data_IF_096391961082
#
_entry.id   IF_096391961082
#
_cell.length_a   1.000
_cell.length_b   1.000
_cell.length_c   1.000
_cell.angle_alpha   90.00
_cell.angle_beta   90.00
_cell.angle_gamma   90.00
#
_symmetry.space_group_name_H-M   'P 1'
#
loop_
_entity.id
_entity.type
_entity.pdbx_description
1 polymer ?
#
# COMPACT_ATOMS: atom_id res chain seq x y z
N UNK A 1 10.56 28.14 -6.40
CA UNK A 1 10.91 27.00 -5.91
C UNK A 1 10.16 25.66 -5.98
N UNK A 2 11.37 24.51 -6.69
CA UNK A 2 10.65 23.51 -7.06
C UNK A 2 9.50 23.33 -6.07
N UNK A 3 8.19 22.64 -6.59
CA UNK A 3 7.40 22.00 -5.49
C UNK A 3 7.92 20.06 -5.63
N UNK A 4 8.10 20.08 -4.19
CA UNK A 4 8.38 18.74 -3.70
C UNK A 4 7.27 17.83 -2.99
N UNK A 5 7.43 16.70 -3.81
CA UNK A 5 6.12 15.82 -3.01
C UNK A 5 6.72 14.25 -2.75
N UNK A 6 6.22 13.83 -1.83
CA UNK A 6 6.53 12.49 -1.32
C UNK A 6 5.08 11.15 -1.40
N UNK A 7 6.14 10.60 -2.19
CA UNK A 7 4.82 9.14 -2.19
C UNK A 7 5.12 7.80 -1.87
N UNK A 8 4.08 6.98 -1.47
CA UNK A 8 4.47 5.83 -0.74
C UNK A 8 3.76 4.55 -1.49
N UNK A 9 4.34 3.41 -1.89
CA UNK A 9 3.62 2.60 -2.68
C UNK A 9 2.55 1.75 -2.23
N UNK A 10 1.50 1.30 -2.71
CA UNK A 10 0.60 0.25 -2.33
C UNK A 10 1.64 -1.38 -1.91
N UNK A 11 1.26 -1.64 -0.86
CA UNK A 11 1.98 -2.94 -0.66
C UNK A 11 1.76 -3.69 0.51
N UNK A 12 0.16 -3.34 1.02
CA UNK A 12 -0.20 -4.50 2.57
C UNK A 12 0.58 -4.40 3.56
N UNK A 13 1.11 -5.81 3.61
CA UNK A 13 1.63 -6.02 5.20
C UNK A 13 3.42 -5.46 5.24
N UNK A 14 3.61 -5.05 3.71
CA UNK A 14 5.34 -4.65 3.35
C UNK A 14 5.05 -3.39 4.31
N UNK A 15 3.79 -2.73 4.24
CA UNK A 15 3.77 -1.19 5.22
C UNK A 15 4.48 -1.25 6.27
N UNK A 16 5.26 -1.78 6.80
CA UNK A 16 6.49 -1.66 7.80
C UNK A 16 7.64 -1.47 7.18
N UNK A 17 8.40 -1.31 6.02
CA UNK A 17 8.87 -0.89 5.42
C UNK A 17 9.01 0.39 5.11
N UNK A 18 7.78 1.06 4.98
CA UNK A 18 7.90 2.55 4.23
C UNK A 18 7.33 2.93 5.37
N UNK A 19 7.11 2.57 7.05
CA UNK A 19 7.45 3.16 8.38
C UNK A 19 8.23 3.56 8.49
N UNK A 20 9.16 2.40 8.81
CA UNK A 20 10.92 2.57 9.24
C UNK A 20 11.94 3.45 7.63
N UNK A 21 11.09 3.44 6.48
CA UNK A 21 11.53 5.05 5.94
C UNK A 21 10.55 5.92 6.51
N UNK A 22 9.99 6.15 6.88
CA UNK A 22 8.82 7.17 7.44
C UNK A 22 9.68 8.07 8.81
N UNK A 23 10.03 6.76 9.56
CA UNK A 23 11.12 6.94 11.03
C UNK A 23 12.77 7.33 10.36
N UNK A 24 13.24 7.13 9.43
CA UNK A 24 14.19 7.83 9.39
C UNK A 24 14.26 9.13 8.05
N UNK A 25 13.22 9.33 7.74
CA UNK A 25 12.65 10.62 7.56
C UNK A 25 12.70 11.42 8.63
N UNK A 26 11.50 11.20 9.43
CA UNK A 26 11.28 12.28 10.34
C UNK A 26 12.66 12.26 11.39
N UNK A 27 13.71 11.51 11.62
CA UNK A 27 14.90 11.57 12.45
C UNK A 27 16.18 12.44 11.94
N UNK A 28 16.05 12.24 10.09
CA UNK A 28 17.51 12.18 9.67
C UNK A 28 16.92 13.74 8.34
N UNK A 29 15.72 13.29 7.56
CA UNK A 29 15.59 14.04 6.93
C UNK A 29 14.82 15.45 6.96
N UNK A 30 14.83 16.46 8.04
CA UNK A 30 13.76 17.34 8.99
C UNK A 30 14.06 18.47 7.46
N UNK A 31 15.19 18.66 6.91
CA UNK A 31 15.43 19.58 5.43
C UNK A 31 13.98 19.12 4.79
N UNK A 32 14.33 17.78 4.31
CA UNK A 32 13.40 17.33 2.70
C UNK A 32 11.87 17.49 3.12
N UNK A 33 11.86 17.10 4.66
CA UNK A 33 10.54 17.13 4.80
C UNK A 33 9.82 18.25 4.53
N UNK A 34 10.55 19.38 5.30
CA UNK A 34 9.75 20.43 5.44
C UNK A 34 10.17 21.26 4.06
N UNK A 35 10.56 20.78 2.88
CA UNK A 35 10.40 21.27 1.49
C UNK A 35 9.10 20.27 0.97
N UNK A 36 8.88 19.48 1.77
CA UNK A 36 7.52 18.57 0.96
C UNK A 36 6.32 19.53 1.13
N UNK A 37 5.45 19.43 0.08
CA UNK A 37 4.50 20.07 -0.21
C UNK A 37 2.96 19.34 -0.31
N UNK A 38 3.18 18.34 -0.71
CA UNK A 38 2.39 17.44 -0.54
C UNK A 38 2.47 16.01 -0.36
N UNK A 39 2.21 15.05 -0.16
CA UNK A 39 2.36 13.66 0.10
C UNK A 39 1.26 12.83 -0.67
N UNK A 40 1.48 11.51 -0.96
CA UNK A 40 0.78 10.67 -1.39
C UNK A 40 0.80 9.43 -1.47
N UNK A 41 -0.28 8.36 -1.46
CA UNK A 41 -0.02 7.20 -1.44
C UNK A 41 -1.16 6.41 -2.29
N UNK A 42 -0.86 4.79 -2.30
CA UNK A 42 -1.82 3.90 -2.03
C UNK A 42 -2.29 2.85 -1.44
N UNK A 43 -3.09 2.22 -0.79
CA UNK A 43 -3.04 1.03 0.50
C UNK A 43 -2.34 1.34 1.62
N UNK A 44 -1.68 0.70 1.56
CA UNK A 44 -0.84 0.94 3.23
C UNK A 44 0.17 1.79 2.56
N UNK A 45 0.65 2.18 2.04
CA UNK A 45 1.37 3.42 1.59
C UNK A 45 0.45 5.34 1.75
N UNK A 46 -0.90 5.19 0.97
CA UNK A 46 -1.70 5.97 2.26
C UNK A 46 -2.31 5.82 3.63
N UNK A 47 -1.50 5.00 4.55
CA UNK A 47 -1.75 4.93 5.72
C UNK A 47 -0.38 5.48 6.42
N UNK A 48 0.68 5.55 5.23
CA UNK A 48 1.78 5.75 5.70
C UNK A 48 1.58 7.50 5.82
N UNK A 49 1.14 7.64 4.94
CA UNK A 49 0.82 8.98 4.23
C UNK A 49 0.44 10.16 5.42
N UNK A 50 -0.51 9.45 5.17
CA UNK A 50 -1.30 10.31 6.63
C UNK A 50 -0.84 10.13 7.53
N UNK A 51 -0.52 9.41 7.89
CA UNK A 51 0.35 9.75 9.77
C UNK A 51 1.10 10.28 9.82
N UNK A 52 1.90 10.67 8.51
CA UNK A 52 3.51 11.42 8.31
C UNK A 52 2.91 12.96 8.47
N UNK A 53 1.68 13.19 7.70
CA UNK A 53 1.43 14.37 7.55
C UNK A 53 0.42 14.97 8.91
N UNK A 54 -0.26 13.89 9.46
CA UNK A 54 -1.13 14.59 10.38
C UNK A 54 -0.75 14.23 12.04
N UNK A 55 -0.16 13.08 12.03
CA UNK A 55 0.24 12.28 13.22
C UNK A 55 1.91 11.39 13.27
N UNK A 56 3.00 12.47 13.01
CA UNK A 56 4.26 12.22 12.92
C UNK A 56 4.62 11.49 14.52
N UNK A 57 4.19 12.35 15.08
CA UNK A 57 4.75 11.90 16.95
C UNK A 57 4.22 10.94 17.50
N UNK A 58 2.77 10.04 16.62
CA UNK A 58 2.27 8.71 16.82
C UNK A 58 2.93 7.22 15.84
N UNK A 59 4.32 7.43 15.20
CA UNK A 59 4.80 6.70 14.19
C UNK A 59 5.27 5.28 15.41
N UNK A 60 5.44 5.35 16.25
CA UNK A 60 6.02 3.98 17.31
C UNK A 60 4.52 3.37 17.52
N UNK A 61 3.48 3.95 17.56
CA UNK A 61 2.04 3.51 17.92
C UNK A 61 1.66 2.86 16.95
N UNK A 62 2.11 3.56 15.53
CA UNK A 62 1.04 2.95 14.45
C UNK A 62 1.92 1.82 13.92
N UNK A 63 3.84 1.65 14.59
CA UNK A 63 4.33 0.57 14.02
C UNK A 63 3.47 -0.91 15.20
N UNK A 64 3.38 -0.33 16.34
CA UNK A 64 2.84 -1.57 17.23
C UNK A 64 1.60 -1.71 16.65
N UNK A 65 0.64 -0.88 16.35
CA UNK A 65 -0.68 -1.26 15.59
C UNK A 65 -0.37 -2.29 14.38
N UNK A 66 0.68 -1.77 13.69
CA UNK A 66 0.94 -3.02 12.48
C UNK A 66 1.15 -3.79 12.72
N UNK A 67 2.40 -4.19 13.63
CA UNK A 67 2.64 -5.42 14.26
C UNK A 67 1.69 -6.04 14.83
N UNK A 68 0.79 -5.90 15.61
CA UNK A 68 -0.20 -6.53 15.94
C UNK A 68 -1.31 -6.99 15.08
N UNK A 69 -1.82 -5.92 14.02
CA UNK A 69 -2.53 -6.21 12.74
C UNK A 69 -1.93 -7.38 12.12
N UNK A 70 -0.49 -7.24 12.03
CA UNK A 70 -0.62 -8.60 11.44
C UNK A 70 -0.13 -9.83 11.86
N UNK A 71 0.09 -9.52 13.34
CA UNK A 71 0.04 -11.01 14.15
C UNK A 71 -1.18 -11.54 13.94
N UNK A 72 -2.58 -10.61 14.46
CA UNK A 72 -3.60 -10.93 14.24
C UNK A 72 -4.49 -11.53 13.11
N UNK A 73 -3.89 -11.14 11.94
CA UNK A 73 -4.17 -11.95 10.87
C UNK A 73 -3.65 -13.26 10.54
N UNK A 74 -1.81 -13.13 10.61
CA UNK A 74 -1.44 -14.42 11.10
C UNK A 74 -2.23 -15.65 12.05
N UNK A 75 -2.88 -15.25 12.63
CA UNK A 75 -3.39 -16.03 13.87
C UNK A 75 -4.54 -16.61 13.03
N UNK A 76 -5.27 -16.18 12.01
CA UNK A 76 -5.94 -16.29 11.84
C UNK A 76 -6.42 -17.93 10.78
N UNK A 77 -6.69 -18.70 10.57
CA UNK A 77 -7.26 -20.16 10.06
C UNK A 77 -7.06 -19.93 8.21
N UNK A 78 -7.57 -18.66 7.81
CA UNK A 78 -7.60 -18.27 6.55
C UNK A 78 -7.00 -17.25 6.33
N UNK A 79 -6.16 -16.30 7.61
CA UNK A 79 -5.59 -14.95 7.36
C UNK A 79 -6.55 -14.19 7.11
N UNK A 80 -6.40 -13.38 6.75
CA UNK A 80 -7.57 -11.66 6.36
C UNK A 80 -8.95 -12.11 6.18
N UNK A 81 -8.77 -13.62 5.90
CA UNK A 81 -10.42 -14.24 4.68
C UNK A 81 -11.07 -14.97 5.85
N UNK A 82 -10.57 -15.04 6.82
CA UNK A 82 -10.59 -15.97 8.09
C UNK A 82 -12.56 -15.45 8.58
N UNK A 83 -13.90 -16.72 8.11
CA UNK A 83 -14.88 -16.08 8.64
C UNK A 83 -15.27 -15.70 10.13
N UNK A 84 -15.80 -14.15 10.10
CA UNK A 84 -15.98 -13.50 11.58
C UNK A 84 -14.70 -12.99 12.01
N UNK A 85 -13.80 -12.83 10.86
CA UNK A 85 -12.53 -11.41 11.25
C UNK A 85 -12.88 -10.21 10.22
N UNK A 86 -13.08 -8.96 10.82
CA UNK A 86 -13.35 -8.08 10.64
C UNK A 86 -11.93 -7.22 10.15
N UNK A 87 -11.28 -7.86 9.07
CA UNK A 87 -9.92 -6.56 8.66
C UNK A 87 -10.70 -5.00 8.58
N UNK A 88 -11.18 -4.96 8.00
CA UNK A 88 -12.10 -3.49 7.40
C UNK A 88 -12.21 -2.95 8.96
N UNK A 89 -12.97 -3.27 9.60
CA UNK A 89 -13.64 -2.96 11.35
C UNK A 89 -12.09 -2.72 12.08
N UNK A 90 -11.00 -3.66 12.65
CA UNK A 90 -10.01 -3.15 12.86
C UNK A 90 -9.01 -2.43 12.39
N UNK A 91 -9.15 -1.96 11.04
CA UNK A 91 -8.04 -1.46 10.15
C UNK A 91 -9.07 0.44 10.69
N UNK A 92 -10.45 0.54 10.51
CA UNK A 92 -10.65 1.01 11.09
C UNK A 92 -10.80 1.76 12.68
N UNK A 93 -10.47 0.89 13.36
CA UNK A 93 -11.13 1.37 15.06
C UNK A 93 -8.82 1.61 15.17
N UNK A 94 -8.18 1.11 14.42
CA UNK A 94 -6.83 1.70 14.47
C UNK A 94 -6.85 3.08 14.05
N UNK A 95 -6.99 3.53 12.68
CA UNK A 95 -7.38 4.88 12.33
C UNK A 95 -8.18 6.01 13.08
N UNK A 96 -9.07 5.46 13.98
CA UNK A 96 -9.90 6.43 14.61
C UNK A 96 -9.26 6.36 16.39
N UNK A 97 -8.32 5.75 16.48
CA UNK A 97 -7.21 5.53 17.32
C UNK A 97 -6.05 6.35 17.07
N UNK A 98 -5.28 6.63 16.07
CA UNK A 98 -4.01 6.95 15.82
C UNK A 98 -4.52 8.29 15.24
N UNK A 99 -5.49 8.70 13.86
CA UNK A 99 -5.83 10.25 13.29
C UNK A 99 -6.28 11.15 14.46
N UNK A 100 -5.59 12.55 14.71
CA UNK A 100 -6.45 13.57 15.29
C UNK A 100 -7.77 13.98 14.75
N UNK A 101 -8.41 14.90 16.00
CA UNK A 101 -9.76 15.13 15.40
C UNK A 101 -10.03 15.74 14.46
N UNK A 102 -8.85 16.57 14.05
CA UNK A 102 -8.82 17.56 12.46
C UNK A 102 -7.78 17.05 11.81
N UNK A 103 -7.87 15.76 11.34
CA UNK A 103 -6.67 14.86 10.62
C UNK A 103 -7.00 15.60 8.66
N UNK A 104 -8.32 15.53 8.80
CA UNK A 104 -8.67 16.06 7.59
C UNK A 104 -8.56 17.35 7.24
N UNK A 105 -8.15 18.67 8.17
CA UNK A 105 -8.04 19.82 7.57
C UNK A 105 -6.28 20.00 7.28
N UNK A 106 -5.95 18.96 8.25
CA UNK A 106 -4.00 19.19 8.09
C UNK A 106 -3.93 18.36 6.63
N UNK A 107 -4.67 17.44 6.54
CA UNK A 107 -4.38 16.74 5.10
C UNK A 107 -5.06 17.43 4.08
N UNK A 108 -5.94 18.12 4.51
CA UNK A 108 -6.58 18.74 3.11
C UNK A 108 -5.26 19.51 2.19
N UNK A 109 -5.47 19.11 0.78
CA UNK A 109 -4.59 19.33 -0.48
C UNK A 109 -2.82 19.18 -0.34
N UNK A 110 -2.85 18.84 1.04
CA UNK A 110 -1.56 17.95 1.28
C UNK A 110 -1.36 16.40 1.13
N UNK A 111 -2.36 15.79 1.27
CA UNK A 111 -2.40 14.79 1.16
C UNK A 111 -2.78 14.25 0.08
N UNK A 112 -2.91 13.06 -0.94
CA UNK A 112 -3.21 12.70 -2.29
C UNK A 112 -3.50 10.96 -2.10
N UNK A 113 -4.92 10.56 -2.09
CA UNK A 113 -5.22 8.89 -2.05
C UNK A 113 -5.47 8.70 -3.21
N UNK A 114 -5.13 7.39 -3.41
CA UNK A 114 -5.57 6.39 -4.76
C UNK A 114 -6.78 5.82 -4.42
N UNK A 115 -7.91 5.75 -5.09
CA UNK A 115 -8.74 4.69 -5.22
C UNK A 115 -9.24 4.41 -6.81
N UNK A 116 -9.45 3.19 -6.36
CA UNK A 116 -10.22 2.37 -7.89
C UNK A 116 -11.27 2.73 -7.67
N UNK A 117 -12.17 3.08 -8.79
CA UNK A 117 -13.70 2.51 -9.05
C UNK A 117 -14.05 1.19 -9.27
N UNK A 118 -14.77 0.70 -8.44
CA UNK A 118 -15.06 -0.91 -8.54
C UNK A 118 -15.50 -1.18 -10.48
N UNK A 119 -16.37 -0.66 -10.57
CA UNK A 119 -17.06 -1.02 -11.72
C UNK A 119 -16.42 -0.75 -13.08
N UNK A 120 -15.88 0.44 -12.85
CA UNK A 120 -15.10 1.16 -14.41
C UNK A 120 -13.75 0.59 -14.11
N UNK A 121 -13.09 0.19 -13.11
CA UNK A 121 -11.44 0.41 -12.69
C UNK A 121 -11.10 1.36 -13.10
N UNK A 122 -11.34 2.54 -12.67
CA UNK A 122 -10.37 4.13 -13.40
C UNK A 122 -10.29 4.48 -11.77
N UNK A 123 -8.75 5.08 -12.24
CA UNK A 123 -8.70 5.50 -10.87
C UNK A 123 -9.21 6.73 -10.27
N UNK A 124 -9.12 7.04 -8.69
CA UNK A 124 -9.48 8.72 -8.36
C UNK A 124 -8.71 9.19 -7.12
N UNK A 125 -7.82 10.24 -7.45
CA UNK A 125 -6.71 10.71 -6.57
C UNK A 125 -7.46 11.59 -5.90
N UNK A 126 -8.13 11.61 -4.27
CA UNK A 126 -8.98 12.48 -3.24
C UNK A 126 -7.47 13.15 -2.87
N UNK A 127 -8.02 14.11 -2.65
CA UNK A 127 -7.42 15.40 -1.62
C UNK A 127 -7.78 16.06 -1.06
N UNK A 128 -9.09 16.16 -0.84
CA UNK A 128 -10.18 17.19 0.20
C UNK A 128 -10.92 15.86 0.92
N UNK A 129 -10.86 16.69 2.29
CA UNK A 129 -11.87 15.72 2.79
C UNK A 129 -12.70 16.44 3.74
N UNK A 130 -13.85 16.22 3.61
CA UNK A 130 -15.05 16.92 4.15
C UNK A 130 -15.07 17.24 5.77
N UNK A 131 -14.89 15.75 6.40
CA UNK A 131 -14.66 15.74 7.98
C UNK A 131 -13.68 14.64 7.91
N UNK A 132 -13.07 14.36 9.79
CA UNK A 132 -12.70 13.18 9.78
C UNK A 132 -12.98 11.87 9.54
N UNK A 133 -14.18 11.14 9.51
CA UNK A 133 -14.75 10.10 8.93
C UNK A 133 -14.22 10.65 7.65
N UNK A 134 -14.82 11.40 6.63
CA UNK A 134 -14.39 11.16 5.17
C UNK A 134 -13.29 10.90 4.49
N UNK A 135 -12.18 11.52 5.60
CA UNK A 135 -11.00 11.22 5.16
C UNK A 135 -10.51 9.29 5.87
N UNK A 136 -10.97 8.93 6.46
CA UNK A 136 -11.18 7.06 7.01
C UNK A 136 -11.64 6.73 6.30
N UNK A 137 -12.74 6.60 5.79
CA UNK A 137 -13.90 6.38 4.56
C UNK A 137 -13.14 6.24 3.13
N UNK A 138 -12.30 7.23 2.94
CA UNK A 138 -11.18 7.42 2.01
C UNK A 138 -9.97 6.44 2.13
N UNK A 139 -9.69 6.15 2.81
CA UNK A 139 -8.44 4.97 3.36
C UNK A 139 -8.53 3.88 3.50
N UNK A 140 -10.24 3.78 3.65
CA UNK A 140 -10.61 2.24 3.87
C UNK A 140 -10.72 1.63 2.42
N UNK A 141 -11.35 2.51 1.90
CA UNK A 141 -11.86 2.80 0.15
C UNK A 141 -10.27 2.35 -0.34
N UNK A 142 -9.39 2.81 -0.09
CA UNK A 142 -7.80 2.58 -0.47
C UNK A 142 -7.09 1.59 -0.38
N UNK A 143 -7.37 0.58 0.64
CA UNK A 143 -7.15 -0.42 1.37
C UNK A 143 -7.98 -1.69 1.17
N UNK A 144 -9.21 -1.92 0.60
CA UNK A 144 -10.12 -2.62 0.53
C UNK A 144 -9.39 -3.09 -0.83
N UNK A 145 -8.85 -4.58 -0.38
CA UNK A 145 -8.15 -5.43 -1.52
C UNK A 145 -9.37 -6.36 -1.44
N UNK A 146 -10.27 -6.35 -3.28
CA UNK A 146 -10.81 -7.01 -3.65
C UNK A 146 -11.02 -8.52 -3.44
N UNK A 147 -12.09 -10.10 -2.54
CA UNK A 147 -11.34 -11.04 -2.30
C UNK A 147 -10.70 -11.03 -0.77
N UNK A 148 -10.05 -10.37 -0.43
CA UNK A 148 -9.15 -10.54 0.65
C UNK A 148 -9.91 -9.39 1.79
N UNK A 149 -10.88 -8.64 1.58
CA UNK A 149 -11.54 -7.45 2.56
C UNK A 149 -13.01 -7.74 2.31
N UNK A 150 -13.27 -9.02 1.80
CA UNK A 150 -14.75 -9.12 1.43
C UNK A 150 -15.62 -9.00 0.07
N UNK A 151 -16.25 -8.95 -0.69
CA UNK A 151 -17.10 -8.85 -1.93
C UNK A 151 -17.16 -7.23 -2.29
N UNK A 152 -18.36 -6.63 -1.15
CA UNK A 152 -18.68 -4.58 -1.15
C UNK A 152 -17.48 -4.11 -1.30
N UNK A 153 -17.07 -3.42 -2.22
CA UNK A 153 -16.24 -2.23 -1.47
C UNK A 153 -16.77 -1.21 -0.42
N UNK A 154 -15.78 -0.40 -0.13
CA UNK A 154 -16.62 1.20 0.50
C UNK A 154 -17.41 1.41 -0.32
N UNK A 155 -18.55 2.14 -0.22
CA UNK A 155 -19.08 2.93 -0.53
C UNK A 155 -18.75 4.90 -0.20
N UNK A 156 -18.13 5.31 -1.45
CA UNK A 156 -17.98 6.77 -1.01
C UNK A 156 -18.14 7.56 -2.24
N UNK A 157 -19.68 8.99 -2.01
CA UNK A 157 -19.73 9.33 -2.41
C UNK A 157 -20.95 9.00 -3.65
N UNK A 158 -21.36 8.08 -3.31
CA UNK A 158 -22.88 6.94 -3.97
C UNK A 158 -21.96 5.75 -5.28
N UNK A 159 -20.66 5.72 -4.75
CA UNK A 159 -20.01 4.62 -6.14
C UNK A 159 -19.58 3.84 -5.44
N UNK A 160 -18.57 2.92 -5.35
CA UNK A 160 -18.46 1.78 -4.93
C UNK A 160 -17.09 1.79 -5.30
N UNK A 161 -15.82 1.69 -4.49
CA UNK A 161 -14.46 2.16 -4.61
C UNK A 161 -13.66 0.90 -3.64
N UNK A 162 -12.56 0.41 -4.40
CA UNK A 162 -11.79 -0.56 -3.61
C UNK A 162 -9.82 -0.01 -3.83
N UNK A 163 -9.00 -1.07 -3.51
CA UNK A 163 -7.57 -0.50 -3.47
C UNK A 163 -7.24 0.51 -4.63
N UNK A 164 -6.62 1.50 -3.96
CA UNK A 164 -6.19 2.22 -5.08
C UNK A 164 -4.33 2.08 -5.84
N UNK A 165 -4.23 0.19 -5.11
CA UNK A 165 -2.88 0.04 -6.12
C UNK A 165 -3.29 -0.82 -7.29
N UNK A 166 -4.54 -1.39 -7.13
CA UNK A 166 -5.38 -1.77 -8.30
C UNK A 166 -5.26 -1.11 -9.35
N UNK A 167 -5.23 0.92 -9.66
CA UNK A 167 -5.19 1.07 -10.83
C UNK A 167 -3.98 2.23 -10.37
N UNK A 168 -3.60 2.29 -9.72
CA UNK A 168 -2.16 3.63 -9.56
C UNK A 168 -1.25 3.29 -8.12
N UNK A 169 -0.47 2.56 -8.39
CA UNK A 169 0.01 1.52 -6.93
C UNK A 169 1.26 2.25 -6.41
N UNK A 170 1.66 3.38 -7.26
CA UNK A 170 2.61 4.05 -6.87
C UNK A 170 2.08 5.96 -7.46
N UNK A 171 1.75 6.27 -6.84
CA UNK A 171 1.16 7.65 -7.64
C UNK A 171 2.31 8.94 -7.71
N UNK A 172 2.18 9.21 -9.03
CA UNK A 172 3.34 10.67 -9.41
C UNK A 172 2.35 11.71 -9.27
N UNK A 173 2.28 12.36 -8.81
CA UNK A 173 1.76 14.13 -8.99
C UNK A 173 2.43 14.91 -10.31
N UNK A 174 1.44 15.30 -11.18
CA UNK A 174 1.74 15.99 -12.38
C UNK A 174 2.37 17.60 -11.82
N UNK A 175 2.15 17.85 -10.48
CA UNK A 175 3.29 19.07 -10.62
C UNK A 175 4.27 19.06 -9.54
N UNK A 176 5.52 19.30 -9.98
CA UNK A 176 6.46 19.21 -8.87
C UNK A 176 7.61 17.92 -9.38
N UNK A 177 8.45 17.52 -8.47
CA UNK A 177 9.01 16.27 -8.29
C UNK A 177 8.97 15.30 -7.26
N UNK A 178 8.61 14.14 -7.67
CA UNK A 178 7.73 13.36 -6.19
C UNK A 178 8.74 12.39 -6.33
N UNK A 179 9.15 12.54 -5.02
CA UNK A 179 10.05 11.53 -4.33
C UNK A 179 9.53 10.23 -4.17
N UNK A 180 9.53 8.82 -4.63
CA UNK A 180 9.06 7.74 -4.65
C UNK A 180 9.83 7.06 -3.71
N UNK A 181 8.45 5.94 -2.37
CA UNK A 181 8.94 5.09 -1.70
C UNK A 181 8.21 3.74 -2.29
N UNK A 182 9.24 2.28 -2.19
CA UNK A 182 8.73 1.22 -2.25
C UNK A 182 9.59 0.68 -1.55
N UNK A 183 8.74 -0.73 -1.00
CA UNK A 183 9.80 -1.64 -0.45
C UNK A 183 9.94 -2.75 -1.54
N UNK A 184 9.60 -2.33 -2.97
CA UNK A 184 9.87 -3.88 -3.85
C UNK A 184 11.00 -2.66 -4.78
N UNK A 185 12.11 -3.96 -5.02
CA UNK A 185 13.02 -2.89 -6.17
C UNK A 185 13.05 -2.93 -7.38
N UNK A 186 13.97 -1.32 -7.82
CA UNK A 186 13.20 -0.90 -9.13
C UNK A 186 13.88 0.43 -9.27
N UNK A 187 13.64 1.30 -9.81
CA UNK A 187 13.64 2.13 -10.45
C UNK A 187 13.04 3.49 -9.25
N UNK A 188 13.59 3.40 -8.30
CA UNK A 188 12.55 4.38 -7.21
C UNK A 188 13.52 5.17 -6.35
N UNK A 189 13.09 6.09 -5.82
CA UNK A 189 14.07 6.78 -5.06
C UNK A 189 14.79 6.57 -3.81
N UNK A 190 13.52 5.81 -3.06
CA UNK A 190 13.91 4.78 -1.57
C UNK A 190 13.78 3.37 -1.93
N UNK A 191 14.29 2.53 -1.85
CA UNK A 191 13.67 1.22 -2.47
C UNK A 191 15.19 0.42 -2.13
N UNK A 192 14.85 -0.89 -1.71
CA UNK A 192 16.08 -2.06 -1.26
C UNK A 192 16.91 -1.87 -2.86
N UNK A 193 17.95 -2.52 -2.67
CA UNK A 193 18.78 -2.36 -4.11
C UNK A 193 18.96 -4.02 -4.55
N UNK A 194 19.11 -3.90 -5.58
CA UNK A 194 19.17 -5.43 -6.11
C UNK A 194 20.55 -5.83 -6.43
N UNK A 195 21.08 -6.67 -5.79
CA UNK A 195 22.63 -6.94 -5.77
C UNK A 195 22.95 -7.56 -7.57
N UNK A 196 23.76 -7.76 -8.04
CA UNK A 196 23.84 -7.58 -9.81
C UNK A 196 23.14 -8.94 -9.79
N UNK A 197 22.43 -9.26 -11.40
CA UNK A 197 21.91 -10.19 -12.52
C UNK A 197 21.80 -9.11 -13.69
N UNK A 198 22.84 -8.93 -14.20
CA UNK A 198 22.80 -8.32 -15.69
C UNK A 198 21.30 -7.27 -16.01
N UNK A 199 21.84 -6.67 -16.90
CA UNK A 199 20.81 -5.56 -17.43
C UNK A 199 20.53 -5.52 -18.68
N UNK A 200 19.49 -5.63 -19.35
CA UNK A 200 19.07 -5.39 -21.01
C UNK A 200 18.06 -4.42 -20.86
N UNK A 201 17.67 -3.51 -21.96
CA UNK A 201 16.82 -2.31 -22.04
C UNK A 201 15.86 -2.27 -23.21
N UNK A 202 14.55 -3.01 -23.14
CA UNK A 202 13.15 -2.84 -24.41
C UNK A 202 12.26 -2.11 -23.76
N UNK A 203 12.10 -1.00 -24.44
CA UNK A 203 10.56 0.15 -24.82
C UNK A 203 9.28 -0.76 -25.29
N UNK A 204 8.22 -1.15 -24.31
CA UNK A 204 7.13 -0.83 -25.40
C UNK A 204 5.59 -0.11 -24.69
N UNK A 205 4.72 1.01 -25.54
CA UNK A 205 4.25 1.11 -25.22
C UNK A 205 4.57 3.04 -24.40
N UNK A 206 4.61 3.59 -25.03
CA UNK A 206 5.45 4.82 -23.66
C UNK A 206 5.93 4.24 -22.49
N UNK A 207 5.94 3.53 -22.12
CA UNK A 207 7.07 2.86 -21.20
C UNK A 207 8.31 2.48 -21.82
N UNK A 208 9.51 2.71 -20.84
CA UNK A 208 10.99 2.20 -20.88
C UNK A 208 10.73 0.81 -19.95
N UNK A 209 10.25 -0.03 -20.76
CA UNK A 209 10.36 -1.75 -20.36
C UNK A 209 11.84 -1.89 -21.06
N UNK A 210 12.67 -3.19 -19.88
CA UNK A 210 14.03 -3.41 -20.10
C UNK A 210 13.54 -4.67 -20.17
N UNK A 211 14.73 -5.10 -21.58
CA UNK A 211 14.67 -6.24 -22.09
C UNK A 211 15.22 -7.44 -22.11
N UNK A 212 14.48 -8.83 -22.58
CA UNK A 212 14.63 -10.03 -22.62
C UNK A 212 15.91 -10.95 -23.19
N UNK A 213 16.99 -10.85 -22.68
CA UNK A 213 17.76 -12.14 -22.84
C UNK A 213 17.64 -13.76 -22.32
N UNK A 214 17.23 -14.22 -23.19
CA UNK A 214 17.66 -15.53 -22.94
C UNK A 214 17.68 -16.44 -22.00
N UNK A 215 16.44 -17.13 -20.93
CA UNK A 215 16.63 -18.04 -20.13
C UNK A 215 15.35 -18.27 -20.43
N UNK A 216 14.70 -19.54 -20.60
CA UNK A 216 13.15 -19.69 -20.11
C UNK A 216 12.19 -19.48 -18.73
N UNK A 217 11.50 -18.76 -18.86
CA UNK A 217 10.32 -18.49 -18.00
C UNK A 217 9.98 -17.17 -17.74
N UNK A 218 9.31 -15.91 -17.79
CA UNK A 218 8.16 -15.35 -17.38
C UNK A 218 8.18 -14.29 -16.28
N UNK A 219 8.81 -13.14 -16.34
CA UNK A 219 8.89 -11.57 -16.02
C UNK A 219 7.18 -11.56 -15.70
N UNK A 220 6.64 -11.59 -16.55
CA UNK A 220 5.10 -11.67 -15.89
C UNK A 220 4.18 -12.58 -15.06
N UNK A 221 5.46 -13.66 -14.26
CA UNK A 221 5.17 -14.38 -13.64
C UNK A 221 6.31 -13.71 -11.91
N UNK A 222 6.97 -12.80 -11.99
CA UNK A 222 7.47 -11.83 -10.81
C UNK A 222 6.36 -11.39 -10.30
N UNK A 223 5.44 -10.33 -10.93
CA UNK A 223 4.59 -9.42 -10.17
C UNK A 223 3.47 -10.56 -10.13
N UNK A 224 3.00 -11.23 -10.58
CA UNK A 224 2.15 -12.47 -10.52
C UNK A 224 2.17 -13.13 -9.29
N UNK A 225 3.66 -13.71 -9.21
CA UNK A 225 4.09 -14.56 -8.06
C UNK A 225 4.54 -13.83 -6.83
N UNK A 226 4.67 -12.35 -6.77
CA UNK A 226 4.55 -11.94 -5.62
C UNK A 226 3.11 -11.49 -5.29
N UNK A 227 2.68 -11.02 -6.27
CA UNK A 227 0.68 -11.47 -5.67
C UNK A 227 0.25 -12.50 -5.24
N UNK A 228 0.68 -13.51 -6.19
CA UNK A 228 0.60 -15.10 -5.69
C UNK A 228 1.35 -15.46 -4.18
N UNK A 229 2.70 -14.91 -4.43
CA UNK A 229 3.38 -15.55 -2.65
C UNK A 229 2.47 -14.63 -1.76
N UNK A 230 1.85 -13.24 -1.74
CA UNK A 230 1.00 -12.83 -0.97
C UNK A 230 -0.57 -13.83 -1.05
N UNK A 231 -0.79 -14.50 -1.99
CA UNK A 231 -1.86 -15.41 -2.25
C UNK A 231 -1.38 -16.88 -1.32
N UNK A 232 -0.49 -17.37 -1.47
CA UNK A 232 0.23 -18.32 -1.51
C UNK A 232 0.69 -18.46 0.23
N UNK A 233 1.12 -17.04 0.42
CA UNK A 233 1.25 -17.50 1.62
C UNK A 233 -0.17 -16.86 2.59
N UNK A 234 -0.80 -16.42 1.99
CA UNK A 234 -2.29 -16.85 2.47
C UNK A 234 -3.15 -17.53 2.45
N UNK A 235 -2.53 -18.70 1.33
CA UNK A 235 -3.38 -20.42 0.59
C UNK A 235 -2.41 -21.31 1.34
N UNK A 236 -1.07 -21.19 1.48
CA UNK A 236 -0.32 -22.66 1.80
C UNK A 236 -0.61 -22.97 3.44
N UNK A 237 -1.95 -23.11 3.75
CA UNK A 237 -1.71 -24.34 5.00
C UNK A 237 -3.07 -25.52 4.53
N UNK A 238 -2.97 -25.40 3.30
CA UNK A 238 -3.95 -26.45 2.40
C UNK A 238 -3.08 -27.02 2.19
N UNK A 239 -2.00 -27.59 2.01
CA UNK A 239 -1.35 -28.74 1.08
C UNK A 239 -0.43 -28.94 1.81
N UNK A 240 -0.42 -28.88 3.04
CA UNK A 240 0.58 -29.94 3.90
C UNK A 240 0.00 -31.19 4.62
N UNK A 241 -0.90 -31.16 4.30
CA UNK A 241 -1.67 -32.63 5.19
C UNK A 241 -2.40 -33.33 3.84
N UNK A 242 -2.18 -33.00 1.85
CA UNK A 242 -2.33 -34.24 1.61
C UNK A 242 -1.43 -34.86 1.21
N UNK A 243 0.00 -34.54 1.35
CA UNK A 243 1.57 -35.96 1.43
C UNK A 243 1.06 -37.05 2.58
N UNK A 244 0.28 -36.40 3.28
CA UNK A 244 0.46 -37.34 4.78
C UNK A 244 -0.71 -38.49 4.69
N UNK A 245 -1.19 -38.61 3.70
CA UNK A 245 -2.67 -39.46 3.45
C UNK A 245 -2.63 -40.37 2.35
N UNK A 246 -1.46 -40.33 1.05
CA UNK A 246 -1.43 -41.64 0.08
C UNK A 246 -0.01 -42.10 0.19
N UNK A 247 0.08 -42.67 1.50
CA UNK A 247 1.72 -43.34 1.74
C UNK A 247 1.03 -44.27 2.57
N UNK A 248 0.07 -45.17 2.28
CA UNK A 248 -0.13 -46.55 2.99
C UNK A 248 -0.35 -47.42 1.64
N UNK A 249 0.86 -48.29 1.11
CA UNK A 249 0.85 -49.54 0.66
C UNK A 249 2.36 -50.41 0.82
#
# INVERSE_FOLDING_TARGET
>A
MAVLNLSFSACGFLGIYQLGVAEALLRHGAKLLGSVKTFAGASAGSLVATVLVTAPEKLEHVKDFAYRFASDVRKQKFGAMTPGYDFMLKLREGLEDILPPNAHEIAGDRLHVSITHARTRKNCMVSHFASREDLIKVLLASSFVPVYAGIKGVEYKGQTWVDGGLTNWLPVLPVGRTITVSPFCGSHDICPKHEDLISIKLTLADMPIMDIGGGHMEVGWQCRVQFHLVLALAGRVGARERAAAEGVR
#
